data_IF_893301190783
#
_entry.id   IF_893301190783
#
_cell.length_a   1.000
_cell.length_b   1.000
_cell.length_c   1.000
_cell.angle_alpha   90.00
_cell.angle_beta   90.00
_cell.angle_gamma   90.00
#
_symmetry.space_group_name_H-M   'P 1'
#
loop_
_entity.id
_entity.type
_entity.pdbx_description
1 polymer ?
#
# COMPACT_ATOMS: atom_id res chain seq x y z
N UNK A 1 5.54 -17.44 -64.39
CA UNK A 1 4.02 -17.28 -63.89
C UNK A 1 4.07 -17.66 -62.46
N UNK A 2 4.65 -16.95 -61.50
CA UNK A 2 4.41 -17.45 -60.01
C UNK A 2 3.22 -16.87 -59.27
N UNK A 3 2.21 -18.22 -58.75
CA UNK A 3 1.56 -17.93 -57.91
C UNK A 3 1.90 -17.16 -56.73
N UNK A 4 1.70 -16.47 -56.19
CA UNK A 4 1.68 -15.88 -54.97
C UNK A 4 0.27 -16.78 -53.62
N UNK A 5 0.73 -17.78 -53.52
CA UNK A 5 -0.31 -18.22 -52.22
C UNK A 5 -0.14 -17.44 -50.92
N UNK A 6 -1.72 -16.91 -50.96
CA UNK A 6 -1.91 -15.82 -49.74
C UNK A 6 -2.68 -17.09 -48.39
N UNK A 7 -2.53 -18.44 -48.53
CA UNK A 7 -2.47 -19.63 -47.45
C UNK A 7 -1.50 -19.16 -46.54
N UNK A 8 -0.26 -19.23 -46.66
CA UNK A 8 0.52 -19.18 -45.62
C UNK A 8 0.43 -17.98 -44.25
N UNK A 9 -0.05 -16.65 -45.04
CA UNK A 9 -0.25 -15.60 -44.08
C UNK A 9 -0.86 -15.36 -43.31
N UNK A 10 -2.43 -16.72 -43.84
CA UNK A 10 -3.11 -17.17 -42.70
C UNK A 10 -3.07 -18.19 -41.52
N UNK A 11 -2.46 -18.64 -42.28
CA UNK A 11 -1.63 -20.05 -41.22
C UNK A 11 -0.52 -19.05 -40.20
N UNK A 12 0.00 -18.16 -40.56
CA UNK A 12 1.06 -17.43 -39.66
C UNK A 12 0.03 -16.12 -38.52
N UNK A 13 -0.76 -16.16 -38.99
CA UNK A 13 -1.29 -15.16 -38.44
C UNK A 13 -2.32 -15.76 -37.24
N UNK A 14 -2.89 -17.17 -37.78
CA UNK A 14 -3.57 -17.84 -36.53
C UNK A 14 -2.94 -18.28 -35.33
N UNK A 15 -1.46 -18.91 -35.57
CA UNK A 15 -0.36 -19.54 -35.01
C UNK A 15 0.09 -18.08 -33.85
N UNK A 16 -0.14 -16.71 -34.35
CA UNK A 16 0.12 -15.44 -33.47
C UNK A 16 -1.12 -15.69 -32.21
N UNK A 17 -2.13 -15.04 -32.83
CA UNK A 17 -3.60 -15.32 -32.17
C UNK A 17 -3.40 -16.50 -31.32
N UNK A 18 -3.24 -17.63 -31.47
CA UNK A 18 -3.36 -18.64 -30.42
C UNK A 18 -1.96 -18.79 -29.60
N UNK A 19 -1.14 -17.79 -29.69
CA UNK A 19 -0.03 -17.73 -28.92
C UNK A 19 -0.49 -16.90 -27.65
N UNK A 20 -0.86 -15.56 -28.21
CA UNK A 20 -1.59 -14.94 -27.28
C UNK A 20 -2.62 -15.16 -26.82
N UNK A 21 -3.51 -16.04 -27.13
CA UNK A 21 -4.49 -16.65 -26.20
C UNK A 21 -4.14 -17.22 -25.31
N UNK A 22 -2.78 -18.44 -25.50
CA UNK A 22 -2.47 -19.68 -24.54
C UNK A 22 -1.84 -18.55 -23.99
N UNK A 23 -0.99 -17.59 -23.75
CA UNK A 23 -0.33 -17.06 -23.02
C UNK A 23 -0.84 -16.52 -21.43
N UNK A 24 -1.95 -16.28 -21.59
CA UNK A 24 -3.16 -15.80 -20.57
C UNK A 24 -2.31 -14.61 -20.15
N UNK A 25 -3.59 -13.64 -19.57
CA UNK A 25 -3.73 -12.44 -19.26
C UNK A 25 -2.07 -11.98 -18.81
N UNK A 26 -1.73 -11.11 -19.47
CA UNK A 26 -0.43 -10.54 -18.36
C UNK A 26 -0.63 -10.04 -17.27
N UNK A 27 -0.09 -10.09 -16.59
CA UNK A 27 -0.32 -10.48 -15.04
C UNK A 27 -0.57 -8.95 -14.72
N UNK A 28 -2.29 -8.22 -14.63
CA UNK A 28 -2.18 -6.73 -14.27
C UNK A 28 -1.82 -6.55 -12.68
N UNK A 29 -1.04 -6.53 -12.62
CA UNK A 29 -0.41 -6.06 -11.27
C UNK A 29 -1.79 -5.19 -10.58
N UNK A 30 -2.91 -4.86 -10.05
CA UNK A 30 -3.93 -3.94 -9.56
C UNK A 30 -3.13 -3.19 -8.59
N UNK A 31 -2.33 -2.73 -8.73
CA UNK A 31 -2.20 -1.89 -7.31
C UNK A 31 -3.15 -1.21 -6.61
N UNK A 32 -3.75 -1.64 -5.72
CA UNK A 32 -5.02 -1.39 -4.77
C UNK A 32 -4.36 -0.83 -4.31
N UNK A 33 -3.61 -0.01 -3.31
CA UNK A 33 -2.91 1.29 -2.56
C UNK A 33 -2.18 2.07 -3.21
N UNK A 34 -3.02 3.08 -3.55
CA UNK A 34 -2.65 4.24 -4.24
C UNK A 34 -1.70 5.26 -2.96
N UNK A 35 -0.49 5.67 -3.46
CA UNK A 35 -0.35 7.02 -2.25
C UNK A 35 -1.25 8.43 -2.80
N UNK A 36 -1.03 9.44 -1.61
CA UNK A 36 -1.84 10.57 -1.77
C UNK A 36 -0.73 11.47 -1.85
N UNK A 37 -0.96 11.77 -2.83
CA UNK A 37 -0.30 13.41 -3.28
C UNK A 37 -0.66 14.40 -1.95
N UNK A 38 0.00 15.25 -1.99
CA UNK A 38 0.10 16.17 -0.98
C UNK A 38 1.04 16.45 0.64
N UNK A 39 0.80 17.68 0.92
CA UNK A 39 1.64 17.13 2.30
C UNK A 39 1.33 16.98 3.48
N UNK A 40 2.21 15.50 3.88
CA UNK A 40 2.19 14.85 4.76
C UNK A 40 1.84 15.46 6.57
N UNK A 41 2.62 16.74 6.30
CA UNK A 41 3.20 17.90 7.44
C UNK A 41 1.56 18.11 8.01
N UNK A 42 0.67 18.07 7.67
CA UNK A 42 -0.71 18.48 8.05
C UNK A 42 -1.06 18.00 9.64
N UNK A 43 -1.95 18.65 10.52
CA UNK A 43 -2.04 18.17 11.79
C UNK A 43 -2.86 16.77 12.07
N UNK A 44 -3.80 16.99 11.57
CA UNK A 44 -4.94 15.43 11.39
C UNK A 44 -3.88 14.20 10.95
N UNK A 45 -2.84 14.12 10.11
CA UNK A 45 -1.96 13.33 9.65
C UNK A 45 -1.50 13.16 10.89
N UNK A 46 -0.71 13.54 11.28
CA UNK A 46 0.31 13.62 12.42
C UNK A 46 -0.44 12.84 13.95
N UNK A 47 -1.33 13.55 13.92
CA UNK A 47 -2.57 13.10 14.90
C UNK A 47 -3.35 11.46 14.92
N UNK A 48 -3.55 11.39 13.54
CA UNK A 48 -3.64 9.96 13.00
C UNK A 48 -2.43 8.68 13.60
N UNK A 49 -1.92 9.51 13.00
CA UNK A 49 -0.16 8.59 13.25
C UNK A 49 0.76 8.69 14.67
N UNK A 50 0.17 9.41 15.50
CA UNK A 50 0.03 9.28 17.12
C UNK A 50 -0.82 8.29 17.79
N UNK A 51 -1.95 8.42 17.86
CA UNK A 51 -2.85 7.30 17.78
C UNK A 51 -2.40 5.95 17.58
N UNK A 52 -2.16 5.84 16.15
CA UNK A 52 -1.65 4.56 16.47
C UNK A 52 -0.35 3.95 16.14
N UNK A 53 0.91 4.48 16.98
CA UNK A 53 1.62 4.52 17.76
C UNK A 53 1.16 3.97 19.17
N UNK A 54 0.18 4.84 20.24
CA UNK A 54 -0.50 4.68 21.00
C UNK A 54 -0.85 3.57 20.92
N UNK A 55 -1.50 3.03 20.53
CA UNK A 55 -2.27 1.84 19.98
C UNK A 55 -1.19 1.04 20.29
N UNK A 56 0.03 0.52 19.39
CA UNK A 56 1.10 -0.13 19.35
C UNK A 56 1.65 -0.32 20.34
N UNK A 57 2.42 0.41 21.21
CA UNK A 57 2.91 0.70 22.50
C UNK A 57 1.77 0.18 23.42
N UNK A 58 0.70 0.63 23.56
CA UNK A 58 0.29 -0.50 24.73
C UNK A 58 -0.52 -1.65 24.43
N UNK A 59 0.17 -2.49 22.90
CA UNK A 59 -0.11 -3.98 23.38
C UNK A 59 1.45 -4.34 23.60
N UNK A 60 2.52 -3.58 23.61
CA UNK A 60 3.91 -4.02 23.19
C UNK A 60 4.47 -3.31 24.66
N UNK A 61 4.17 -3.52 25.68
CA UNK A 61 4.90 -3.13 27.05
C UNK A 61 6.27 -3.05 26.85
N UNK A 62 6.82 -3.85 25.99
CA UNK A 62 8.93 -4.13 26.21
C UNK A 62 9.47 -3.52 24.91
N UNK A 63 8.71 -3.07 24.26
CA UNK A 63 9.21 -2.22 22.78
C UNK A 63 8.35 -0.68 23.10
N UNK A 64 8.70 0.17 23.69
CA UNK A 64 7.98 1.72 23.68
C UNK A 64 8.47 2.14 21.89
N UNK A 65 7.69 2.71 21.41
CA UNK A 65 8.29 3.56 20.69
C UNK A 65 7.64 4.76 20.40
N UNK A 66 8.32 6.08 19.97
CA UNK A 66 8.28 7.40 19.59
C UNK A 66 7.95 7.84 18.35
N UNK A 67 6.82 8.78 17.77
CA UNK A 67 6.30 9.32 17.10
C UNK A 67 7.80 10.36 15.94
N UNK A 68 8.16 10.04 14.98
CA UNK A 68 9.19 10.91 14.74
C UNK A 68 8.30 11.64 13.60
N UNK A 69 8.07 10.96 12.35
CA UNK A 69 7.58 11.66 11.08
C UNK A 69 6.89 10.34 10.09
N UNK A 70 5.90 11.30 9.30
CA UNK A 70 4.80 10.75 8.36
C UNK A 70 5.60 10.37 7.45
N UNK A 71 6.15 9.23 6.90
CA UNK A 71 6.47 8.96 5.21
C UNK A 71 5.67 9.02 4.14
N UNK A 72 4.30 8.05 4.29
CA UNK A 72 3.81 8.17 3.34
C UNK A 72 2.79 7.93 3.96
N UNK A 73 1.59 8.18 2.67
CA UNK A 73 -0.03 7.76 3.32
C UNK A 73 -0.40 7.20 1.93
N UNK A 74 -1.33 6.30 2.40
CA UNK A 74 -1.75 5.81 0.87
C UNK A 74 -3.72 5.46 1.62
N UNK A 75 -4.42 5.13 0.11
CA UNK A 75 -5.58 5.29 0.13
C UNK A 75 -6.11 3.97 -0.20
N UNK A 76 -7.23 2.95 -0.56
CA UNK A 76 -7.10 1.78 -1.21
C UNK A 76 -8.02 2.12 -2.18
N UNK A 77 -7.80 1.91 -3.25
CA UNK A 77 -8.68 2.18 -4.59
C UNK A 77 -10.28 1.97 -4.71
N UNK A 78 -10.25 1.11 -4.27
CA UNK A 78 -12.00 0.08 -4.45
C UNK A 78 -12.73 0.73 -3.04
N UNK A 79 -13.32 1.65 -3.34
CA UNK A 79 -14.58 1.83 -2.42
C UNK A 79 -15.43 0.48 -2.02
N UNK A 80 -15.31 0.01 -1.00
CA UNK A 80 -16.24 -1.05 -0.75
C UNK A 80 -17.28 0.33 -0.12
N UNK A 81 -18.76 -0.51 -0.23
CA UNK A 81 -19.62 0.39 -0.69
C UNK A 81 -19.93 1.61 0.82
N UNK A 82 -19.57 0.91 1.79
CA UNK A 82 -19.67 1.97 3.12
C UNK A 82 -18.53 2.48 3.75
N UNK A 83 -17.38 2.03 2.76
CA UNK A 83 -16.29 2.66 4.15
C UNK A 83 -14.52 2.94 2.93
N UNK A 84 -14.08 3.63 3.18
CA UNK A 84 -12.48 3.92 2.59
C UNK A 84 -11.46 3.23 3.63
N UNK A 85 -10.47 2.71 3.02
CA UNK A 85 -9.48 2.49 4.11
C UNK A 85 -8.13 2.88 3.74
N UNK A 86 -7.58 4.01 4.64
CA UNK A 86 -6.67 4.06 4.30
C UNK A 86 -4.86 3.60 5.32
N UNK A 87 -4.12 3.89 4.64
CA UNK A 87 -2.68 3.63 5.17
C UNK A 87 -1.98 4.72 5.48
N UNK A 88 -0.99 4.47 6.84
CA UNK A 88 0.03 5.68 7.04
C UNK A 88 1.36 4.44 7.46
N UNK A 89 2.37 5.02 6.48
CA UNK A 89 3.87 4.60 6.91
C UNK A 89 3.95 5.37 7.86
N UNK A 90 4.63 4.92 9.00
CA UNK A 90 5.69 6.11 10.14
C UNK A 90 6.86 5.95 10.79
N UNK A 91 7.37 6.72 10.69
CA UNK A 91 8.85 6.45 11.10
C UNK A 91 8.53 7.02 12.90
N UNK A 92 9.17 6.05 13.47
CA UNK A 92 8.86 5.72 15.17
C UNK A 92 10.41 5.89 16.01
N UNK A 93 10.72 6.25 16.39
CA UNK A 93 12.50 5.50 17.83
C UNK A 93 11.84 4.58 18.48
N UNK A 94 12.49 3.56 19.10
CA UNK A 94 12.85 2.57 20.30
C UNK A 94 13.28 3.82 21.08
N UNK A 95 12.15 3.70 22.07
CA UNK A 95 12.68 4.31 23.67
C UNK A 95 14.20 3.74 24.02
N UNK A 96 14.44 2.43 24.00
CA UNK A 96 15.00 1.58 25.13
C UNK A 96 17.03 1.91 24.37
N UNK A 97 16.59 2.84 22.89
CA UNK A 97 17.68 2.35 22.00
C UNK A 97 18.33 4.13 21.84
N UNK A 98 18.59 4.79 22.50
CA UNK A 98 18.65 6.45 22.31
C UNK A 98 20.07 7.13 21.27
N UNK A 99 20.50 6.05 21.45
CA UNK A 99 22.18 6.38 20.66
C UNK A 99 22.52 5.81 19.33
N UNK A 100 22.18 4.67 18.59
CA UNK A 100 22.18 4.21 17.47
C UNK A 100 20.62 4.25 16.63
N UNK A 101 21.36 3.88 15.49
CA UNK A 101 21.10 4.26 14.12
C UNK A 101 19.82 2.98 13.70
N UNK A 102 20.05 2.02 14.35
CA UNK A 102 19.11 0.66 14.22
C UNK A 102 17.62 1.11 15.60
N UNK A 103 17.49 1.27 15.89
CA UNK A 103 16.62 2.36 16.70
C UNK A 103 15.60 3.17 16.33
N UNK A 104 15.61 2.94 14.74
CA UNK A 104 15.05 3.91 13.85
C UNK A 104 14.04 2.22 13.55
N UNK A 105 12.53 2.27 13.72
CA UNK A 105 11.49 1.60 13.09
C UNK A 105 10.58 1.94 12.18
N UNK A 106 9.77 1.20 11.32
CA UNK A 106 9.29 1.69 10.68
C UNK A 106 7.62 0.93 10.73
N UNK A 107 6.67 1.90 11.27
CA UNK A 107 5.20 1.02 11.52
C UNK A 107 3.93 1.57 10.56
N UNK A 108 3.64 0.34 10.16
CA UNK A 108 2.18 0.73 9.02
C UNK A 108 0.81 0.71 9.64
N UNK A 109 0.15 1.61 10.02
CA UNK A 109 -1.27 1.60 10.33
C UNK A 109 -1.98 2.31 9.29
N UNK A 110 -2.69 0.99 9.51
CA UNK A 110 -4.43 0.83 8.64
C UNK A 110 -5.43 1.45 9.33
N UNK A 111 -6.16 2.08 8.73
CA UNK A 111 -7.83 2.38 9.17
C UNK A 111 -8.44 2.26 8.55
N UNK A 112 -9.93 2.30 8.63
CA UNK A 112 -11.09 1.94 8.16
C UNK A 112 -11.78 3.53 8.09
N UNK A 113 -12.28 3.95 7.21
CA UNK A 113 -12.84 5.60 7.22
C UNK A 113 -14.21 5.49 6.91
N UNK A 114 -15.53 5.34 7.90
CA UNK A 114 -17.05 5.21 7.56
C UNK A 114 -17.25 6.50 7.03
N UNK A 115 -18.73 6.30 6.47
CA UNK A 115 -19.31 7.09 5.64
C UNK A 115 -19.50 8.26 6.79
N UNK A 116 -19.27 8.43 7.99
CA UNK A 116 -19.46 9.90 8.77
C UNK A 116 -18.08 10.37 8.93
N UNK A 117 -16.95 9.75 8.09
CA UNK A 117 -15.56 10.17 8.26
C UNK A 117 -14.85 10.09 9.33
N UNK A 118 -15.80 9.14 10.65
CA UNK A 118 -15.29 8.45 11.49
C UNK A 118 -13.81 7.56 10.68
N UNK A 119 -12.62 7.74 11.51
CA UNK A 119 -11.24 7.07 11.46
C UNK A 119 -11.08 5.90 12.23
N UNK A 120 -11.80 4.78 12.30
CA UNK A 120 -11.43 3.24 12.85
C UNK A 120 -10.04 2.67 12.45
N UNK A 121 -9.07 2.87 14.08
CA UNK A 121 -7.62 2.16 13.75
C UNK A 121 -8.29 0.59 13.38
N UNK A 122 -7.88 -0.32 12.37
CA UNK A 122 -7.77 -1.70 11.76
C UNK A 122 -6.61 -2.58 12.29
N UNK A 123 -5.68 -2.21 11.84
CA UNK A 123 -4.47 -2.83 12.18
C UNK A 123 -3.00 -1.79 12.38
N UNK A 124 -2.46 -2.18 13.10
CA UNK A 124 -0.71 -1.47 13.30
C UNK A 124 0.17 -2.75 13.37
N UNK A 125 1.19 -2.91 12.35
CA UNK A 125 2.20 -3.35 11.82
C UNK A 125 3.84 -2.45 11.74
N UNK A 126 4.39 -3.34 12.38
CA UNK A 126 5.93 -3.28 12.46
C UNK A 126 6.64 -3.66 11.10
N UNK A 127 6.88 -2.70 10.28
CA UNK A 127 7.72 -3.32 9.14
C UNK A 127 9.26 -2.62 9.63
N UNK A 128 10.07 -4.06 9.51
CA UNK A 128 11.26 -4.32 9.55
C UNK A 128 12.04 -4.26 8.62
#
# INVERSE_FOLDING_TARGET
>A
MQYFYPFHGILIALIIINYYIQAGPVFIFTIEWTPVRGSLNKRWIKEVAKKGIKRYNKGHKNDYVKYCKVLQLEKYKRRVEAFQKMRLTVLAKRKKCSRNINCIVKLRIRYHIERNKKKILDKVILLQ
#
